data_IF_530666046548
#
_entry.id   IF_530666046548
#
_cell.length_a   1.000
_cell.length_b   1.000
_cell.length_c   1.000
_cell.angle_alpha   90.00
_cell.angle_beta   90.00
_cell.angle_gamma   90.00
#
_symmetry.space_group_name_H-M   'P 1'
#
loop_
_entity.id
_entity.type
_entity.pdbx_description
1 polymer ?
#
# COMPACT_ATOMS: atom_id res chain seq x y z
N UNK A 1 -15.68 2.67 11.27
CA UNK A 1 -15.88 3.07 9.24
C UNK A 1 -17.67 2.53 8.89
N UNK A 2 -17.54 3.29 8.08
CA UNK A 2 -19.16 2.40 7.31
C UNK A 2 -18.51 1.11 6.70
N UNK A 3 -19.15 0.20 7.18
CA UNK A 3 -18.91 -1.16 6.79
C UNK A 3 -18.77 -1.35 4.94
N UNK A 4 -19.48 -0.68 4.44
CA UNK A 4 -19.19 -0.41 2.52
C UNK A 4 -17.72 -0.04 2.24
N UNK A 5 -17.17 0.76 3.24
CA UNK A 5 -15.86 1.06 2.90
C UNK A 5 -14.76 -0.31 3.51
N UNK A 6 -14.66 -0.47 4.50
CA UNK A 6 -13.94 -1.97 4.69
C UNK A 6 -14.17 -2.70 3.69
N UNK A 7 -15.22 -2.88 3.16
CA UNK A 7 -15.32 -4.04 1.87
C UNK A 7 -14.99 -3.72 0.01
N UNK A 8 -15.32 -2.25 -0.05
CA UNK A 8 -14.68 -2.00 -0.92
C UNK A 8 -13.14 -1.96 -0.85
N UNK A 9 -12.53 -1.61 0.28
CA UNK A 9 -10.96 -1.74 0.12
C UNK A 9 -10.70 -3.26 0.49
N UNK A 10 -10.94 -3.56 0.94
CA UNK A 10 -10.28 -5.53 0.92
C UNK A 10 -11.13 -6.17 -0.45
N UNK A 11 -12.28 -5.84 -1.49
CA UNK A 11 -11.94 -6.03 -2.81
C UNK A 11 -11.00 -5.14 -3.29
N UNK A 12 -10.89 -3.89 -3.67
CA UNK A 12 -9.54 -3.79 -4.40
C UNK A 12 -8.45 -4.26 -4.10
N UNK A 13 -8.11 -4.43 -2.59
CA UNK A 13 -6.71 -5.14 -2.43
C UNK A 13 -7.25 -6.39 -2.84
N UNK A 14 -8.09 -7.31 -2.75
CA UNK A 14 -7.78 -8.24 -2.96
C UNK A 14 -7.63 -8.58 -4.60
N UNK A 15 -8.33 -7.55 -5.32
CA UNK A 15 -8.24 -8.10 -6.99
C UNK A 15 -6.94 -7.36 -7.58
N UNK A 16 -6.28 -6.49 -6.39
CA UNK A 16 -4.71 -6.14 -6.79
C UNK A 16 -3.97 -7.23 -6.67
N UNK A 17 -4.28 -7.96 -5.39
CA UNK A 17 -3.25 -8.61 -5.12
C UNK A 17 -2.87 -10.29 -5.93
N UNK A 18 -4.63 -10.67 -6.00
CA UNK A 18 -4.73 -11.35 -7.63
C UNK A 18 -4.04 -11.53 -9.03
N UNK A 19 -4.30 -9.97 -9.50
CA UNK A 19 -3.93 -9.53 -10.88
C UNK A 19 -2.10 -9.51 -10.86
N UNK A 20 -1.60 -9.06 -9.45
CA UNK A 20 -0.16 -9.36 -9.29
C UNK A 20 0.50 -10.65 -9.21
N UNK A 21 -0.22 -11.51 -8.35
CA UNK A 21 -0.08 -12.68 -8.44
C UNK A 21 0.20 -13.98 -9.51
N UNK A 22 -1.08 -13.51 -10.31
CA UNK A 22 -0.97 -13.86 -11.63
C UNK A 22 -0.09 -13.51 -12.33
N UNK A 23 0.23 -12.47 -12.31
CA UNK A 23 1.66 -11.59 -13.24
C UNK A 23 2.93 -12.13 -12.98
N UNK A 24 2.94 -12.63 -11.48
CA UNK A 24 4.22 -12.88 -10.79
C UNK A 24 4.15 -14.52 -11.55
N UNK A 25 3.00 -15.64 -11.27
CA UNK A 25 3.05 -16.41 -11.40
C UNK A 25 3.51 -16.64 -13.06
N UNK A 26 2.71 -16.15 -13.73
CA UNK A 26 3.59 -16.18 -15.30
C UNK A 26 4.74 -15.78 -15.69
N UNK A 27 5.24 -14.90 -14.70
CA UNK A 27 7.02 -14.11 -15.15
C UNK A 27 7.49 -15.58 -14.78
N UNK A 28 7.48 -16.07 -14.14
CA UNK A 28 8.17 -17.10 -13.44
C UNK A 28 8.18 -18.66 -14.10
N UNK A 29 7.17 -18.82 -14.84
CA UNK A 29 7.22 -20.01 -15.45
C UNK A 29 7.44 -19.98 -16.75
N UNK A 30 7.34 -18.78 -17.04
CA UNK A 30 7.50 -18.56 -18.74
C UNK A 30 9.39 -19.32 -18.75
N UNK A 31 9.66 -18.86 -20.17
CA UNK A 31 11.04 -19.28 -21.03
C UNK A 31 11.77 -17.99 -20.05
N UNK A 32 13.16 -18.22 -19.81
CA UNK A 32 13.44 -16.63 -19.35
C UNK A 32 13.57 -15.84 -21.05
N UNK A 33 13.75 -16.21 -21.84
CA UNK A 33 14.30 -15.45 -23.12
C UNK A 33 13.15 -15.38 -23.87
N UNK A 34 11.96 -15.84 -23.85
CA UNK A 34 10.34 -15.05 -24.10
C UNK A 34 9.92 -14.36 -23.39
N UNK A 35 10.26 -14.37 -21.89
CA UNK A 35 9.41 -13.90 -20.92
C UNK A 35 10.27 -12.07 -20.63
N UNK A 36 11.53 -12.25 -21.13
CA UNK A 36 12.53 -10.97 -20.86
C UNK A 36 11.96 -10.80 -22.50
N UNK A 37 11.68 -10.80 -23.94
CA UNK A 37 11.82 -10.29 -24.97
C UNK A 37 10.06 -9.39 -24.87
N UNK A 38 9.03 -10.07 -24.17
CA UNK A 38 7.85 -9.80 -23.68
C UNK A 38 7.76 -8.40 -22.94
N UNK A 39 8.92 -8.60 -21.88
CA UNK A 39 9.12 -7.37 -20.37
C UNK A 39 9.31 -6.48 -21.72
N UNK A 40 10.89 -6.81 -22.30
CA UNK A 40 11.30 -5.64 -22.90
C UNK A 40 10.13 -4.85 -23.81
N UNK A 41 9.25 -5.57 -24.54
CA UNK A 41 8.57 -5.51 -25.58
C UNK A 41 7.50 -4.19 -25.27
N UNK A 42 6.96 -4.36 -23.89
CA UNK A 42 5.86 -3.54 -23.06
C UNK A 42 6.08 -2.74 -22.26
N UNK A 43 6.12 -1.79 -22.12
CA UNK A 43 5.87 -0.95 -20.54
C UNK A 43 5.16 -1.16 -19.60
N UNK A 44 4.05 -1.40 -19.72
CA UNK A 44 3.23 -2.25 -18.93
C UNK A 44 3.91 -3.52 -17.90
N UNK A 45 4.23 -4.05 -18.74
CA UNK A 45 4.77 -5.38 -18.46
C UNK A 45 6.40 -4.95 -17.45
N UNK A 46 6.91 -4.03 -18.21
CA UNK A 46 8.21 -3.59 -17.35
C UNK A 46 7.50 -2.94 -16.04
N UNK A 47 7.07 -2.39 -15.96
CA UNK A 47 6.20 -1.89 -14.64
C UNK A 47 5.55 -2.82 -14.02
N UNK A 48 4.86 -4.04 -14.23
CA UNK A 48 4.73 -4.83 -13.54
C UNK A 48 5.75 -5.71 -13.06
N UNK A 49 6.62 -6.10 -14.08
CA UNK A 49 7.59 -6.75 -13.39
C UNK A 49 8.47 -6.24 -12.30
N UNK A 50 8.89 -4.92 -12.18
CA UNK A 50 8.70 -3.96 -11.29
C UNK A 50 7.99 -3.51 -9.79
N UNK A 51 6.91 -3.53 -10.00
CA UNK A 51 5.95 -2.85 -8.94
C UNK A 51 4.90 -4.17 -8.41
N UNK A 52 4.85 -5.37 -8.72
CA UNK A 52 4.05 -6.69 -8.53
C UNK A 52 4.12 -6.70 -7.56
N UNK A 53 5.80 -6.82 -7.09
CA UNK A 53 6.23 -7.81 -5.45
C UNK A 53 5.60 -6.99 -4.15
N UNK A 54 6.44 -5.12 -4.60
CA UNK A 54 5.85 -4.20 -3.13
C UNK A 54 4.31 -4.20 -3.57
N UNK A 55 3.32 -4.43 -4.40
CA UNK A 55 2.22 -3.98 -4.46
C UNK A 55 1.39 -5.40 -3.74
N UNK A 56 1.95 -6.71 -3.98
CA UNK A 56 1.66 -7.99 -3.44
C UNK A 56 1.91 -7.54 -1.75
N UNK A 57 3.20 -7.44 -1.36
CA UNK A 57 3.54 -7.10 -0.12
C UNK A 57 2.28 -6.08 0.92
N UNK A 58 2.06 -4.63 0.17
CA UNK A 58 1.44 -4.06 0.76
C UNK A 58 0.16 -4.24 0.53
N UNK A 59 -0.57 -5.29 -0.22
CA UNK A 59 -1.95 -5.08 0.14
C UNK A 59 -1.87 -7.24 1.03
N UNK A 60 -0.89 -7.28 0.82
CA UNK A 60 -0.93 -8.57 1.83
C UNK A 60 -1.19 -7.51 3.57
N UNK A 61 -0.20 -6.71 3.71
CA UNK A 61 -0.58 -5.80 4.79
C UNK A 61 -1.61 -5.33 4.78
N UNK A 62 -2.43 -4.83 4.00
CA UNK A 62 -3.57 -3.97 3.83
C UNK A 62 -5.04 -4.61 4.10
N UNK A 63 -4.74 -6.01 4.04
CA UNK A 63 -6.01 -6.95 3.59
C UNK A 63 -5.88 -7.67 5.25
N UNK A 64 -4.94 -8.13 5.74
CA UNK A 64 -4.22 -8.20 7.33
C UNK A 64 -4.51 -7.00 8.09
N UNK A 65 -4.57 -5.94 8.17
CA UNK A 65 -5.04 -4.96 8.72
C UNK A 65 -6.42 -4.62 8.18
N UNK A 66 -7.21 -4.53 7.47
CA UNK A 66 -8.24 -4.52 7.48
C UNK A 66 -9.77 -5.75 7.85
N UNK A 67 -8.98 -7.04 8.12
CA UNK A 67 -9.14 -7.46 9.15
C UNK A 67 -9.51 -7.17 10.52
N UNK A 68 -8.19 -7.09 10.64
CA UNK A 68 -8.10 -7.02 12.08
C UNK A 68 -8.91 -5.20 12.65
N UNK A 69 -9.05 -4.53 11.92
CA UNK A 69 -9.79 -3.57 11.90
C UNK A 69 -11.17 -4.08 12.25
N UNK A 70 -11.86 -5.07 11.44
CA UNK A 70 -12.97 -5.03 10.99
C UNK A 70 -13.25 -6.18 12.59
N UNK A 71 -12.22 -7.13 12.81
CA UNK A 71 -12.71 -8.11 14.17
C UNK A 71 -12.62 -7.35 14.87
N UNK A 72 -11.65 -6.52 15.68
CA UNK A 72 -11.41 -6.04 16.90
C UNK A 72 -12.53 -4.50 16.81
N UNK A 73 -13.36 -3.97 15.95
CA UNK A 73 -13.54 -2.59 15.81
C UNK A 73 -12.83 -1.50 16.59
N UNK A 74 -11.43 -1.57 16.52
CA UNK A 74 -10.76 -0.91 16.63
C UNK A 74 -10.67 0.72 16.01
N UNK A 75 -10.83 1.12 17.29
CA UNK A 75 -10.85 2.92 17.27
C UNK A 75 -9.69 4.20 17.88
N UNK A 76 -9.38 4.73 17.26
CA UNK A 76 -7.80 5.42 17.38
C UNK A 76 -8.33 7.09 17.70
N UNK A 77 -7.65 7.56 18.31
CA UNK A 77 -7.71 9.08 18.42
C UNK A 77 -7.52 9.63 17.14
N UNK A 78 -8.03 11.27 16.73
CA UNK A 78 -8.06 11.57 15.61
C UNK A 78 -6.76 11.80 15.07
N UNK A 79 -5.83 12.19 15.99
CA UNK A 79 -4.28 12.28 15.59
C UNK A 79 -3.31 11.44 15.57
N UNK A 80 -3.61 10.19 16.31
CA UNK A 80 -2.79 8.58 15.89
C UNK A 80 -3.55 8.35 14.31
N UNK A 81 -4.43 8.89 13.53
CA UNK A 81 -5.46 8.01 12.83
C UNK A 81 -4.66 9.33 11.61
N UNK A 82 -5.03 10.51 11.78
CA UNK A 82 -4.45 11.12 10.86
C UNK A 82 -2.84 11.31 10.57
N UNK A 83 -1.99 10.81 11.17
CA UNK A 83 -0.70 10.48 11.32
C UNK A 83 -0.17 9.07 10.40
N UNK A 84 -1.29 8.27 10.38
CA UNK A 84 -1.04 6.88 10.09
C UNK A 84 -1.73 6.53 8.61
N UNK A 85 -2.26 7.86 8.31
CA UNK A 85 -3.26 7.90 7.09
C UNK A 85 -2.10 8.62 6.57
N UNK A 86 -1.42 10.06 6.65
CA UNK A 86 -0.47 10.61 6.18
C UNK A 86 0.35 9.68 5.71
N UNK A 87 1.27 8.79 6.63
CA UNK A 87 2.50 8.19 6.10
C UNK A 87 2.00 6.91 4.71
N UNK A 88 0.79 6.38 5.22
CA UNK A 88 0.26 5.55 4.37
C UNK A 88 0.19 5.88 2.97
N UNK A 89 -0.59 7.17 2.81
CA UNK A 89 -0.82 7.94 1.44
C UNK A 89 0.40 8.64 0.48
N UNK A 90 1.42 8.71 1.54
CA UNK A 90 2.81 9.06 0.88
C UNK A 90 3.57 8.24 0.45
N UNK A 91 3.60 6.61 0.94
CA UNK A 91 3.71 5.55 0.70
C UNK A 91 3.48 5.36 -0.67
N UNK A 92 2.09 4.97 -0.61
CA UNK A 92 1.12 4.92 -1.87
C UNK A 92 1.30 5.55 -2.96
N UNK A 93 1.40 7.19 -2.76
CA UNK A 93 2.03 7.55 -3.96
C UNK A 93 3.59 7.63 -4.27
N UNK A 94 3.83 7.19 -3.38
CA UNK A 94 5.03 6.95 -4.08
C UNK A 94 5.62 5.58 -4.81
N UNK A 95 4.68 4.65 -4.26
CA UNK A 95 4.59 3.24 -4.72
C UNK A 95 3.70 3.06 -6.23
N UNK A 96 2.28 4.21 -6.36
CA UNK A 96 1.89 4.35 -7.63
C UNK A 96 3.17 5.13 -8.69
N UNK A 97 3.62 6.44 -8.49
CA UNK A 97 4.20 7.43 -9.27
C UNK A 97 5.63 6.80 -9.74
N UNK A 98 6.22 6.24 -8.70
CA UNK A 98 7.78 5.61 -9.11
C UNK A 98 7.57 4.76 -10.47
N UNK A 99 6.76 4.34 -10.88
CA UNK A 99 7.13 3.28 -12.79
C UNK A 99 6.79 4.19 -13.49
N UNK A 100 5.93 5.54 -12.94
CA UNK A 100 5.49 6.38 -14.18
C UNK A 100 6.61 6.80 -15.46
N UNK A 101 7.97 7.05 -14.90
CA UNK A 101 8.97 7.24 -16.18
C UNK A 101 9.31 6.07 -16.81
N UNK A 102 8.85 4.61 -16.03
CA UNK A 102 9.04 3.59 -17.05
C UNK A 102 7.98 3.69 -18.62
N UNK A 103 6.73 4.41 -18.00
CA UNK A 103 5.73 4.05 -19.05
C UNK A 103 6.02 5.50 -20.10
N UNK A 104 6.88 6.57 -20.26
CA UNK A 104 7.49 7.22 -20.29
C UNK A 104 8.72 7.38 -21.65
N UNK A 105 8.94 6.01 -21.30
CA UNK A 105 10.20 5.67 -21.63
C UNK A 105 12.04 5.96 -20.90
N UNK A 106 11.55 7.07 -19.88
CA UNK A 106 12.74 7.29 -19.14
C UNK A 106 13.55 6.28 -18.36
N UNK A 107 12.53 4.95 -18.29
CA UNK A 107 13.78 3.60 -17.79
C UNK A 107 13.37 4.12 -16.57
N UNK A 108 14.58 2.99 -15.50
CA UNK A 108 14.53 2.97 -13.99
C UNK A 108 14.73 4.40 -13.60
N UNK A 109 14.06 4.81 -12.69
CA UNK A 109 14.43 6.17 -11.53
C UNK A 109 14.62 5.41 -10.01
N UNK A 110 15.52 6.70 -9.28
CA UNK A 110 15.73 5.97 -7.60
C UNK A 110 14.34 5.89 -7.19
N UNK A 111 13.38 6.50 -7.32
CA UNK A 111 12.55 6.15 -6.63
C UNK A 111 11.65 4.49 -7.00
N UNK A 112 11.81 4.22 -8.23
CA UNK A 112 11.85 2.88 -8.23
C UNK A 112 12.89 2.06 -7.87
N UNK A 113 14.11 2.27 -7.79
CA UNK A 113 15.11 1.39 -7.46
C UNK A 113 15.10 1.20 -6.13
N UNK A 114 14.63 2.48 -5.57
CA UNK A 114 13.98 2.34 -3.70
C UNK A 114 13.23 1.46 -3.14
N UNK A 115 11.85 1.39 -4.00
CA UNK A 115 10.43 0.68 -3.82
C UNK A 115 11.41 -0.55 -4.08
N UNK A 116 11.91 -1.30 -4.99
CA UNK A 116 12.01 -2.67 -5.65
C UNK A 116 13.11 -3.08 -4.60
N UNK A 117 14.47 -2.37 -3.91
CA UNK A 117 15.34 -2.15 -3.19
C UNK A 117 14.67 -2.76 -1.58
N UNK A 118 13.74 -2.29 -1.45
CA UNK A 118 13.25 -2.17 -0.03
C UNK A 118 12.47 -3.58 -0.06
N UNK A 119 11.37 -3.89 -1.14
CA UNK A 119 10.66 -4.97 -1.73
C UNK A 119 11.40 -6.38 -1.51
N UNK A 120 12.72 -6.38 -1.78
CA UNK A 120 13.93 -7.43 -1.58
C UNK A 120 14.56 -7.21 0.17
N UNK A 121 14.97 -6.05 0.44
CA UNK A 121 15.60 -5.84 2.10
C UNK A 121 15.02 -5.98 2.83
N UNK A 122 14.07 -5.06 2.85
CA UNK A 122 13.27 -5.48 3.98
C UNK A 122 11.91 -5.43 3.73
N UNK A 123 10.93 -6.76 3.20
CA UNK A 123 9.92 -6.65 2.30
C UNK A 123 8.93 -6.47 3.83
N UNK A 124 9.17 -6.46 4.63
CA UNK A 124 8.43 -6.79 6.02
C UNK A 124 7.81 -4.97 6.14
N UNK A 125 8.36 -4.65 5.74
CA UNK A 125 8.31 -2.72 6.20
C UNK A 125 7.18 -2.27 4.89
N UNK A 126 6.96 -2.87 3.94
CA UNK A 126 5.95 -2.55 2.95
C UNK A 126 4.60 -3.70 3.30
N UNK A 127 4.77 -4.81 4.19
CA UNK A 127 3.56 -5.47 4.45
C UNK A 127 3.20 -4.50 5.76
N UNK A 128 4.04 -3.74 7.27
CA UNK A 128 3.72 -3.05 7.63
C UNK A 128 2.86 -1.87 7.46
N UNK A 129 3.43 -1.03 6.30
CA UNK A 129 2.78 -0.02 5.70
C UNK A 129 1.62 -0.34 5.35
N UNK A 130 1.24 -1.53 4.39
CA UNK A 130 -0.32 -1.79 4.26
C UNK A 130 -0.90 -1.73 5.29
N UNK A 131 -0.39 -2.68 6.33
CA UNK A 131 -1.05 -2.88 7.42
C UNK A 131 -1.49 -1.15 8.24
N UNK A 132 -0.73 -0.66 8.71
CA UNK A 132 -0.92 1.16 9.19
C UNK A 132 -1.73 1.39 7.72
N UNK A 133 -1.52 1.27 6.82
CA UNK A 133 -2.98 2.01 5.86
C UNK A 133 -4.56 1.84 6.23
N UNK A 134 -4.30 -0.02 6.40
CA UNK A 134 -5.69 0.00 7.19
C UNK A 134 -5.92 0.14 8.60
N UNK A 135 -5.13 0.27 9.26
CA UNK A 135 -5.08 0.93 10.67
C UNK A 135 -5.81 2.57 10.64
N UNK A 136 -5.07 3.04 9.65
CA UNK A 136 -5.96 4.51 9.53
C UNK A 136 -7.19 4.69 8.85
N UNK A 137 -8.19 4.00 8.60
CA UNK A 137 -9.21 3.79 8.12
C UNK A 137 -10.15 3.52 9.61
N UNK A 138 -10.02 2.84 10.40
CA UNK A 138 -10.32 2.91 11.68
C UNK A 138 -11.04 3.56 11.95
N UNK A 139 -12.33 4.00 12.94
CA UNK A 139 -12.72 4.90 13.47
C UNK A 139 -12.36 5.19 14.47
N UNK A 140 -13.00 6.70 14.21
CA UNK A 140 -12.24 7.88 15.42
C UNK A 140 -12.99 7.24 16.91
N UNK A 141 -11.84 7.65 17.89
CA UNK A 141 -12.52 7.36 19.33
C UNK A 141 -12.60 8.95 19.64
N UNK A 142 -13.57 9.57 20.24
CA UNK A 142 -13.84 10.97 20.48
C UNK A 142 -13.21 11.47 21.81
N UNK A 143 -13.06 10.40 22.43
CA UNK A 143 -13.08 10.19 23.86
C UNK A 143 -11.29 10.31 23.81
N UNK A 144 -10.01 9.83 23.04
CA UNK A 144 -8.92 9.96 22.89
C UNK A 144 -8.18 11.51 22.02
N UNK A 145 -8.59 12.18 23.09
CA UNK A 145 -7.62 13.31 22.82
C UNK A 145 -6.31 13.25 22.75
N UNK A 146 -6.11 13.71 20.99
CA UNK A 146 -4.70 13.73 20.89
C UNK A 146 -3.53 14.07 21.96
N UNK A 147 -2.23 13.74 21.88
CA UNK A 147 -1.47 14.29 22.57
C UNK A 147 -1.08 15.33 22.38
N UNK A 148 -1.82 16.93 21.54
CA UNK A 148 -1.73 17.93 21.93
C UNK A 148 -2.89 18.93 22.48
N UNK A 149 -3.80 18.06 23.12
CA UNK A 149 -5.06 18.06 23.17
C UNK A 149 -5.16 19.16 24.84
N UNK A 150 -4.21 18.81 25.72
CA UNK A 150 -4.02 19.52 26.99
C UNK A 150 -3.47 20.92 26.19
N UNK A 151 -3.04 21.22 25.15
CA UNK A 151 -2.48 22.55 24.68
C UNK A 151 -3.68 23.37 24.02
N UNK A 152 -4.80 22.99 24.25
CA UNK A 152 -5.98 23.64 23.32
C UNK A 152 -7.01 23.93 24.70
N UNK A 153 -7.43 25.46 24.43
CA UNK A 153 -8.11 25.80 25.03
C UNK A 153 -9.81 24.90 25.32
N UNK A 154 -10.23 25.05 26.58
CA UNK A 154 -11.33 24.40 26.80
C UNK A 154 -12.54 24.87 25.74
N UNK A 155 -13.35 24.48 24.71
CA UNK A 155 -13.97 25.08 24.26
C UNK A 155 -15.74 25.48 25.05
N UNK A 156 -15.28 25.71 25.87
CA UNK A 156 -16.05 25.63 27.06
C UNK A 156 -16.27 27.30 28.00
N UNK A 157 -16.17 27.94 27.13
CA UNK A 157 -16.76 29.31 27.40
C UNK A 157 -17.90 29.99 26.93
#
# INVERSE_FOLDING_TARGET
MKKNVLIANAVVWAILLAGCAAFQAWYRSGEVIDTYYAVMGSAFLQVMAVESAPVILFAVGALLGLLFVGLKKIKLGRGARNALRVVSVLFLAVLVLSPAPILFGIGLTAPVVIVVYLGMAAPAVIVILGFLYAMGLAEVDPSKKGPFAKYLPDDDE
#
